data_IF_101375026293
#
_entry.id   IF_101375026293
#
_cell.length_a   1.000
_cell.length_b   1.000
_cell.length_c   1.000
_cell.angle_alpha   90.00
_cell.angle_beta   90.00
_cell.angle_gamma   90.00
#
_symmetry.space_group_name_H-M   'P 1'
#
loop_
_entity.id
_entity.type
_entity.pdbx_description
1 polymer ?
#
# COMPACT_ATOMS: atom_id res chain seq x y z
N UNK A 1 -25.34 -51.01 -37.18
CA UNK A 1 -26.57 -50.67 -37.91
C UNK A 1 -27.14 -49.76 -38.82
N UNK A 2 -26.25 -48.23 -38.90
CA UNK A 2 -26.58 -47.44 -40.16
C UNK A 2 -26.15 -48.11 -41.16
N UNK A 3 -24.89 -48.56 -41.26
CA UNK A 3 -23.91 -48.85 -42.57
C UNK A 3 -25.20 -50.19 -43.31
N UNK A 4 -25.54 -51.08 -42.55
CA UNK A 4 -26.55 -51.68 -43.19
C UNK A 4 -27.61 -51.06 -43.41
N UNK A 5 -28.57 -50.05 -43.04
CA UNK A 5 -29.50 -49.71 -43.29
C UNK A 5 -29.60 -48.70 -44.86
N UNK A 6 -28.25 -48.39 -45.01
CA UNK A 6 -27.38 -47.72 -46.23
C UNK A 6 -27.46 -48.68 -47.12
N UNK A 7 -26.82 -49.75 -47.09
CA UNK A 7 -26.58 -51.01 -48.07
C UNK A 7 -28.09 -51.23 -48.24
N UNK A 8 -29.14 -51.90 -47.58
CA UNK A 8 -30.43 -51.89 -48.13
C UNK A 8 -31.02 -50.81 -48.63
N UNK A 9 -30.69 -49.77 -48.26
CA UNK A 9 -31.38 -48.53 -49.11
C UNK A 9 -30.91 -48.61 -50.83
N UNK A 10 -29.36 -48.57 -50.96
CA UNK A 10 -28.67 -48.51 -52.09
C UNK A 10 -29.31 -50.17 -52.85
N UNK A 11 -29.48 -51.04 -52.28
CA UNK A 11 -29.54 -52.15 -53.12
C UNK A 11 -31.34 -51.84 -53.55
N UNK A 12 -31.97 -51.71 -52.71
CA UNK A 12 -33.67 -50.98 -53.26
C UNK A 12 -33.75 -50.32 -54.49
N UNK A 13 -33.17 -48.89 -54.11
CA UNK A 13 -32.45 -48.24 -55.08
C UNK A 13 -32.14 -48.59 -56.59
N UNK A 14 -31.07 -49.45 -56.00
CA UNK A 14 -30.50 -50.34 -57.59
C UNK A 14 -31.75 -50.93 -58.16
N UNK A 15 -32.73 -51.95 -57.47
CA UNK A 15 -33.89 -53.32 -57.55
C UNK A 15 -34.38 -51.49 -58.76
N UNK A 16 -35.03 -50.89 -57.75
CA UNK A 16 -36.19 -49.72 -58.41
C UNK A 16 -35.43 -49.02 -59.57
N UNK A 17 -34.64 -48.94 -59.91
CA UNK A 17 -33.81 -48.11 -61.03
C UNK A 17 -33.91 -49.08 -62.28
N UNK A 18 -33.11 -50.47 -61.62
CA UNK A 18 -33.36 -51.44 -63.08
C UNK A 18 -34.65 -52.11 -63.08
N UNK A 19 -35.85 -52.20 -62.46
CA UNK A 19 -37.09 -52.09 -62.99
C UNK A 19 -37.78 -50.91 -63.94
N UNK A 20 -37.60 -49.62 -63.14
CA UNK A 20 -37.76 -48.64 -64.19
C UNK A 20 -37.58 -48.77 -65.40
N UNK A 21 -36.08 -48.63 -65.62
CA UNK A 21 -34.77 -48.58 -66.91
C UNK A 21 -35.94 -49.98 -68.13
N UNK A 22 -36.70 -51.45 -67.31
CA UNK A 22 -37.23 -51.75 -68.47
C UNK A 22 -38.44 -51.50 -68.64
N UNK A 23 -39.48 -50.85 -68.32
CA UNK A 23 -40.78 -50.06 -68.81
C UNK A 23 -40.34 -48.81 -69.50
N UNK A 24 -39.49 -48.20 -69.57
CA UNK A 24 -39.23 -47.30 -70.42
C UNK A 24 -37.96 -46.77 -71.31
N UNK A 25 -39.02 -47.21 -72.41
CA UNK A 25 -38.44 -46.97 -73.78
C UNK A 25 -37.92 -45.77 -74.80
N UNK A 26 -38.11 -44.75 -74.12
CA UNK A 26 -37.82 -43.49 -74.64
C UNK A 26 -36.31 -43.16 -74.55
N UNK A 27 -36.02 -42.28 -76.13
CA UNK A 27 -34.92 -41.88 -75.95
C UNK A 27 -34.77 -40.46 -76.11
N UNK A 28 -33.80 -39.97 -75.52
CA UNK A 28 -33.45 -38.36 -75.85
C UNK A 28 -32.69 -38.00 -76.75
N UNK A 29 -32.86 -37.15 -77.90
CA UNK A 29 -32.39 -36.46 -79.03
C UNK A 29 -31.53 -35.02 -78.76
N UNK A 30 -29.83 -35.28 -78.76
CA UNK A 30 -29.25 -34.08 -78.17
C UNK A 30 -28.84 -33.44 -79.72
N UNK A 31 -29.60 -32.03 -80.09
CA UNK A 31 -28.73 -31.94 -81.27
C UNK A 31 -27.75 -30.95 -80.96
N UNK A 32 -26.32 -31.67 -81.57
CA UNK A 32 -25.44 -30.46 -81.27
C UNK A 32 -24.30 -30.48 -82.81
N UNK A 33 -24.90 -29.46 -83.83
CA UNK A 33 -24.33 -29.35 -85.02
C UNK A 33 -23.11 -29.56 -85.31
N UNK A 34 -22.44 -30.83 -85.68
CA UNK A 34 -23.41 -31.42 -87.01
C UNK A 34 -23.45 -32.43 -86.67
N UNK A 35 -23.78 -32.99 -84.82
CA UNK A 35 -23.70 -34.06 -84.50
C UNK A 35 -25.48 -34.32 -84.34
N UNK A 36 -25.85 -35.42 -84.32
CA UNK A 36 -27.16 -36.10 -83.71
C UNK A 36 -26.08 -36.88 -82.84
N UNK A 37 -27.07 -37.08 -81.53
CA UNK A 37 -26.51 -38.24 -80.46
C UNK A 37 -27.60 -38.80 -80.30
N UNK A 38 -28.13 -39.97 -80.30
CA UNK A 38 -29.12 -40.64 -79.53
C UNK A 38 -28.88 -41.23 -78.54
N UNK A 39 -29.24 -40.92 -76.92
CA UNK A 39 -29.21 -41.57 -75.97
C UNK A 39 -30.53 -42.39 -75.51
N UNK A 40 -30.31 -43.52 -74.80
CA UNK A 40 -31.35 -43.82 -74.25
C UNK A 40 -31.79 -43.21 -73.04
N UNK A 41 -32.89 -42.42 -72.69
CA UNK A 41 -33.55 -41.44 -71.65
C UNK A 41 -32.89 -42.43 -70.57
N UNK A 42 -32.89 -43.05 -69.75
CA UNK A 42 -32.37 -43.98 -68.41
C UNK A 42 -30.82 -43.56 -68.27
N UNK A 43 -30.08 -43.63 -69.98
CA UNK A 43 -28.60 -43.01 -69.57
C UNK A 43 -28.83 -41.43 -69.77
N UNK A 44 -29.68 -41.00 -69.86
CA UNK A 44 -29.48 -39.25 -70.29
C UNK A 44 -29.68 -39.20 -68.39
N UNK A 45 -31.01 -39.95 -67.68
CA UNK A 45 -31.28 -39.11 -66.26
C UNK A 45 -30.23 -39.76 -65.43
N UNK A 46 -29.19 -40.57 -65.91
CA UNK A 46 -28.37 -41.05 -64.61
C UNK A 46 -26.87 -40.05 -65.11
N UNK A 47 -27.00 -39.65 -66.71
CA UNK A 47 -25.86 -38.55 -66.58
C UNK A 47 -26.34 -37.56 -65.63
N UNK A 48 -27.20 -36.92 -66.19
CA UNK A 48 -27.57 -35.56 -65.15
C UNK A 48 -27.31 -35.73 -63.66
N UNK A 49 -28.08 -36.83 -63.19
CA UNK A 49 -27.59 -37.30 -61.56
C UNK A 49 -26.05 -37.88 -61.41
N UNK A 50 -25.34 -37.66 -62.25
CA UNK A 50 -23.86 -37.86 -61.88
C UNK A 50 -23.25 -36.59 -61.81
N UNK A 51 -23.57 -35.41 -62.66
CA UNK A 51 -23.65 -34.30 -62.90
C UNK A 51 -23.31 -33.28 -61.78
N UNK A 52 -24.87 -33.90 -61.69
CA UNK A 52 -25.37 -33.10 -60.19
C UNK A 52 -24.55 -33.15 -58.79
N UNK A 53 -24.56 -34.82 -58.56
CA UNK A 53 -23.79 -35.28 -57.55
C UNK A 53 -22.08 -34.77 -57.99
N UNK A 54 -21.50 -34.94 -58.87
CA UNK A 54 -20.19 -34.26 -59.10
C UNK A 54 -20.13 -32.71 -58.49
N UNK A 55 -21.31 -31.90 -58.95
CA UNK A 55 -20.83 -30.51 -58.68
C UNK A 55 -21.74 -30.27 -57.31
N UNK A 56 -21.98 -30.95 -56.94
CA UNK A 56 -22.52 -31.22 -55.47
C UNK A 56 -20.97 -31.56 -54.69
N UNK A 57 -20.49 -32.28 -55.18
CA UNK A 57 -19.09 -33.07 -54.44
C UNK A 57 -18.30 -31.99 -54.44
N UNK A 58 -17.95 -31.31 -55.85
CA UNK A 58 -17.04 -29.93 -55.84
C UNK A 58 -17.64 -28.85 -55.40
N UNK A 59 -18.47 -28.67 -54.74
CA UNK A 59 -18.56 -27.28 -53.99
C UNK A 59 -18.86 -27.26 -52.56
N UNK A 60 -19.53 -28.80 -52.29
CA UNK A 60 -19.09 -29.27 -51.07
C UNK A 60 -17.62 -29.12 -50.71
N UNK A 61 -16.69 -29.46 -51.71
CA UNK A 61 -14.98 -29.55 -51.42
C UNK A 61 -14.60 -28.10 -51.04
N UNK A 62 -15.28 -27.34 -52.29
CA UNK A 62 -14.09 -25.87 -52.07
C UNK A 62 -14.96 -25.22 -50.85
N UNK A 63 -16.11 -25.61 -50.77
CA UNK A 63 -16.18 -24.81 -49.18
C UNK A 63 -16.18 -25.59 -47.75
N UNK A 64 -15.08 -26.92 -47.72
CA UNK A 64 -14.54 -27.05 -46.80
C UNK A 64 -13.01 -26.77 -46.86
N UNK A 65 -12.62 -26.47 -48.16
CA UNK A 65 -10.99 -26.06 -48.00
C UNK A 65 -11.01 -24.45 -47.98
N UNK A 66 -12.00 -23.79 -48.52
CA UNK A 66 -11.95 -22.61 -47.81
C UNK A 66 -12.01 -22.11 -46.47
N UNK A 67 -12.49 -23.13 -45.59
CA UNK A 67 -12.66 -23.09 -43.94
C UNK A 67 -11.80 -23.67 -43.31
N UNK A 68 -10.63 -24.29 -44.15
CA UNK A 68 -9.96 -24.82 -43.81
C UNK A 68 -8.54 -23.16 -42.79
N UNK A 69 -8.27 -22.73 -43.71
CA UNK A 69 -7.23 -21.89 -43.35
C UNK A 69 -7.47 -20.81 -41.99
N UNK A 70 -8.89 -20.74 -42.09
CA UNK A 70 -9.64 -19.92 -40.61
C UNK A 70 -9.73 -20.97 -39.29
N UNK A 71 -10.49 -22.57 -39.81
CA UNK A 71 -10.27 -23.13 -38.66
C UNK A 71 -8.20 -23.28 -38.40
N UNK A 72 -7.78 -23.88 -39.06
CA UNK A 72 -6.10 -24.01 -38.63
C UNK A 72 -5.59 -22.20 -37.66
N UNK A 73 -5.92 -21.40 -38.01
CA UNK A 73 -5.51 -20.11 -37.69
C UNK A 73 -6.22 -20.11 -36.27
N UNK A 74 -7.54 -20.69 -35.85
CA UNK A 74 -8.46 -20.64 -34.75
C UNK A 74 -7.79 -21.56 -33.92
N UNK A 75 -7.19 -22.65 -34.53
CA UNK A 75 -6.30 -23.86 -34.00
C UNK A 75 -5.23 -23.00 -33.13
N UNK A 76 -4.54 -22.87 -34.03
CA UNK A 76 -3.05 -22.10 -33.74
C UNK A 76 -3.33 -20.78 -32.41
N UNK A 77 -4.18 -20.11 -32.88
CA UNK A 77 -4.57 -19.05 -31.45
C UNK A 77 -5.12 -19.36 -30.54
N UNK A 78 -6.02 -20.79 -30.83
CA UNK A 78 -5.78 -21.03 -29.02
C UNK A 78 -5.22 -21.93 -28.16
N UNK A 79 -4.29 -22.73 -29.43
CA UNK A 79 -2.77 -23.56 -29.25
C UNK A 79 -1.82 -22.10 -28.19
N UNK A 80 -1.77 -21.24 -28.93
CA UNK A 80 -0.79 -20.18 -28.58
C UNK A 80 -1.43 -19.46 -26.97
N UNK A 81 -3.17 -19.38 -26.84
CA UNK A 81 -3.44 -18.82 -25.68
C UNK A 81 -3.38 -20.15 -24.20
N UNK A 82 -3.30 -21.00 -25.12
CA UNK A 82 -3.30 -21.98 -23.81
C UNK A 82 -1.98 -22.15 -23.33
N UNK A 83 -1.13 -21.84 -24.52
CA UNK A 83 0.52 -21.93 -24.09
C UNK A 83 0.73 -21.08 -22.95
N UNK A 84 0.16 -20.05 -23.34
CA UNK A 84 0.68 -18.64 -22.57
C UNK A 84 -0.26 -18.54 -21.33
N UNK A 85 -1.46 -18.85 -21.52
CA UNK A 85 -1.50 -19.49 -19.78
C UNK A 85 -1.01 -20.77 -18.71
N UNK A 86 -0.33 -21.60 -19.56
CA UNK A 86 0.40 -22.80 -18.85
C UNK A 86 1.53 -21.90 -18.49
N UNK A 87 2.50 -20.95 -19.32
CA UNK A 87 3.35 -20.30 -18.73
C UNK A 87 2.91 -18.82 -17.88
N UNK A 88 1.98 -18.47 -18.03
CA UNK A 88 1.72 -17.65 -17.00
C UNK A 88 1.69 -18.17 -15.55
N UNK A 89 0.72 -19.32 -15.33
CA UNK A 89 0.77 -20.26 -14.22
C UNK A 89 2.24 -20.72 -13.75
N UNK A 90 2.75 -21.58 -14.57
CA UNK A 90 4.30 -21.72 -13.82
C UNK A 90 5.35 -20.38 -13.58
N UNK A 91 5.17 -19.09 -14.53
CA UNK A 91 5.80 -18.01 -13.74
C UNK A 91 5.31 -17.75 -12.48
N UNK A 92 3.94 -17.52 -12.38
CA UNK A 92 3.48 -17.34 -10.55
C UNK A 92 4.23 -18.09 -9.98
N UNK A 93 4.42 -19.07 -10.36
CA UNK A 93 4.78 -20.36 -8.85
C UNK A 93 6.02 -20.06 -8.62
N UNK A 94 6.50 -19.66 -9.70
CA UNK A 94 8.06 -19.56 -9.83
C UNK A 94 8.33 -18.30 -9.14
N UNK A 95 7.94 -17.09 -9.13
CA UNK A 95 7.85 -16.22 -8.31
C UNK A 95 7.76 -16.24 -6.96
N UNK A 96 6.56 -17.06 -6.41
CA UNK A 96 6.27 -16.97 -5.19
C UNK A 96 7.53 -18.30 -4.48
N UNK A 97 7.81 -19.23 -5.34
CA UNK A 97 9.06 -19.87 -5.38
C UNK A 97 10.21 -19.35 -4.99
N UNK A 98 10.14 -17.67 -5.44
CA UNK A 98 11.52 -16.99 -4.99
C UNK A 98 12.69 -17.24 -6.52
N UNK A 99 12.13 -18.01 -6.99
CA UNK A 99 12.88 -18.53 -8.42
C UNK A 99 12.72 -17.12 -9.67
N UNK A 100 13.11 -15.81 -9.34
CA UNK A 100 12.61 -14.69 -10.14
C UNK A 100 13.15 -14.42 -10.91
N UNK A 101 14.26 -15.39 -11.49
CA UNK A 101 14.93 -15.22 -13.02
C UNK A 101 14.35 -16.52 -14.10
N UNK A 102 13.43 -17.71 -13.15
CA UNK A 102 12.81 -18.28 -13.82
C UNK A 102 11.43 -17.32 -14.24
N UNK A 103 11.14 -16.96 -13.13
CA UNK A 103 9.60 -16.40 -13.22
C UNK A 103 9.71 -15.26 -13.91
N UNK A 104 10.75 -14.42 -14.64
CA UNK A 104 10.57 -13.73 -15.53
C UNK A 104 10.82 -13.47 -17.01
N UNK A 105 11.51 -14.99 -17.15
CA UNK A 105 11.57 -15.45 -18.57
C UNK A 105 10.62 -16.19 -18.95
N UNK A 106 9.99 -17.15 -18.12
CA UNK A 106 8.71 -17.44 -18.37
C UNK A 106 7.37 -16.48 -18.70
N UNK A 107 7.10 -15.28 -17.80
CA UNK A 107 6.31 -14.47 -17.57
C UNK A 107 6.69 -13.67 -19.10
N UNK A 108 8.14 -13.18 -19.36
CA UNK A 108 8.53 -12.36 -20.66
C UNK A 108 7.85 -13.34 -22.03
N UNK A 109 8.51 -14.76 -21.96
CA UNK A 109 7.59 -15.73 -23.12
C UNK A 109 5.88 -15.38 -23.36
N UNK A 110 5.00 -15.46 -21.98
CA UNK A 110 4.09 -15.56 -21.80
C UNK A 110 3.69 -14.04 -22.15
N UNK A 111 4.16 -12.83 -21.71
CA UNK A 111 3.93 -11.97 -22.55
C UNK A 111 3.84 -11.33 -23.75
N UNK A 112 4.99 -12.03 -24.59
CA UNK A 112 5.41 -12.01 -26.07
C UNK A 112 4.11 -13.24 -26.36
N UNK A 113 3.76 -13.63 -25.95
CA UNK A 113 2.31 -14.53 -26.79
C UNK A 113 1.30 -14.34 -26.66
N UNK A 114 1.26 -13.28 -25.42
CA UNK A 114 0.22 -12.41 -25.00
C UNK A 114 -0.85 -11.45 -26.29
N UNK A 115 -2.11 -11.70 -26.30
CA UNK A 115 -2.90 -11.40 -27.36
C UNK A 115 -3.76 -9.94 -26.97
N UNK A 116 -4.48 -10.17 -25.53
CA UNK A 116 -5.53 -9.50 -24.81
C UNK A 116 -4.60 -8.45 -24.16
N UNK A 117 -4.84 -7.60 -24.15
CA UNK A 117 -4.80 -6.50 -23.11
C UNK A 117 -4.68 -6.98 -21.50
N UNK A 118 -5.51 -7.99 -21.19
CA UNK A 118 -5.68 -8.02 -19.62
C UNK A 118 -4.27 -9.27 -19.71
N UNK A 119 -4.24 -9.98 -20.61
CA UNK A 119 -2.79 -11.01 -20.67
C UNK A 119 -1.34 -10.32 -20.74
N UNK A 120 -1.83 -9.18 -21.64
CA UNK A 120 -0.17 -8.07 -22.04
C UNK A 120 0.07 -7.84 -20.47
N UNK A 121 -1.07 -7.41 -19.70
CA UNK A 121 -0.68 -6.93 -18.48
C UNK A 121 -0.39 -7.17 -17.32
N UNK A 122 -1.24 -8.65 -17.17
CA UNK A 122 -0.60 -9.46 -16.35
C UNK A 122 0.80 -10.25 -16.00
N UNK A 123 1.08 -10.52 -17.31
CA UNK A 123 2.15 -11.35 -18.10
C UNK A 123 3.49 -9.95 -17.75
N UNK A 124 3.21 -8.75 -18.47
CA UNK A 124 4.39 -8.14 -18.74
C UNK A 124 4.23 -7.04 -17.04
N UNK A 125 3.42 -7.13 -16.24
CA UNK A 125 3.25 -6.63 -14.63
C UNK A 125 4.32 -7.68 -13.94
N UNK A 126 4.08 -9.48 -13.67
CA UNK A 126 4.27 -10.07 -13.20
C UNK A 126 5.92 -10.06 -13.59
N UNK A 127 6.37 -9.96 -15.18
CA UNK A 127 7.92 -9.97 -15.55
C UNK A 127 8.49 -8.49 -14.63
N UNK A 128 7.67 -7.61 -15.23
CA UNK A 128 8.35 -6.55 -14.44
C UNK A 128 8.77 -6.77 -12.98
N UNK A 129 7.92 -7.10 -11.68
CA UNK A 129 8.10 -7.66 -10.75
C UNK A 129 9.07 -8.36 -10.11
N UNK A 130 9.64 -9.25 -11.61
CA UNK A 130 10.10 -10.85 -11.19
C UNK A 130 11.83 -9.94 -11.34
N UNK A 131 12.03 -9.10 -12.56
CA UNK A 131 13.05 -7.81 -12.84
C UNK A 131 13.29 -7.12 -11.81
N UNK A 132 12.45 -6.84 -10.57
CA UNK A 132 12.66 -5.79 -10.01
C UNK A 132 13.17 -6.28 -8.41
N UNK A 133 12.99 -7.57 -8.16
CA UNK A 133 13.08 -8.42 -7.29
C UNK A 133 14.63 -8.94 -7.47
N UNK A 134 15.35 -9.05 -9.13
CA UNK A 134 16.94 -9.52 -8.95
C UNK A 134 17.28 -8.36 -8.95
N UNK A 135 16.96 -6.53 -8.66
CA UNK A 135 17.44 -5.67 -9.03
C UNK A 135 17.82 -5.08 -10.65
N UNK A 136 17.20 -5.79 -11.12
CA UNK A 136 17.51 -5.81 -12.76
C UNK A 136 16.17 -4.43 -12.71
N UNK A 137 16.85 -3.24 -12.59
CA UNK A 137 15.71 -1.96 -13.16
C UNK A 137 15.69 -1.47 -14.15
N UNK A 138 16.47 -1.84 -14.84
CA UNK A 138 16.83 -1.15 -16.22
C UNK A 138 15.88 -2.36 -17.38
N UNK A 139 15.86 -3.69 -17.03
CA UNK A 139 15.11 -4.69 -17.45
C UNK A 139 13.79 -4.09 -16.98
N UNK A 140 12.87 -3.76 -15.83
CA UNK A 140 12.08 -3.36 -15.24
C UNK A 140 11.38 -2.15 -15.60
N UNK A 141 12.12 -1.57 -16.10
CA UNK A 141 11.76 -0.03 -16.65
C UNK A 141 11.26 -0.49 -18.10
N UNK A 142 11.83 -1.08 -19.11
CA UNK A 142 11.52 -1.48 -20.29
C UNK A 142 10.45 -2.18 -20.79
N UNK A 143 10.33 -3.02 -19.29
CA UNK A 143 8.55 -3.32 -19.37
C UNK A 143 7.81 -2.23 -19.14
N UNK A 144 8.09 -1.49 -18.14
CA UNK A 144 6.83 -0.38 -17.86
C UNK A 144 6.65 0.26 -19.20
N UNK A 145 7.70 0.85 -19.79
CA UNK A 145 8.12 1.62 -21.17
C UNK A 145 6.99 0.83 -22.10
N UNK A 146 7.01 -0.60 -22.44
CA UNK A 146 6.29 -1.41 -23.57
C UNK A 146 4.79 -1.22 -23.08
N UNK A 147 4.63 -1.24 -21.66
CA UNK A 147 3.47 -1.65 -21.32
C UNK A 147 2.28 0.13 -21.35
N UNK A 148 3.16 0.17 -21.16
CA UNK A 148 2.59 1.92 -21.35
C UNK A 148 2.26 2.00 -22.75
N UNK A 149 2.80 1.79 -23.92
CA UNK A 149 2.00 1.71 -25.05
C UNK A 149 1.52 0.52 -25.57
N UNK A 150 0.99 -0.06 -24.85
CA UNK A 150 0.48 -1.66 -25.01
C UNK A 150 -1.03 -1.38 -24.48
N UNK A 151 -0.85 -0.84 -23.27
CA UNK A 151 -2.17 -0.78 -22.44
C UNK A 151 -2.94 0.41 -22.86
N UNK A 152 -4.37 0.45 -22.93
CA UNK A 152 -5.08 2.19 -22.44
C UNK A 152 -4.43 3.10 -21.55
N UNK A 153 -4.33 4.25 -21.85
CA UNK A 153 -3.94 5.81 -20.72
C UNK A 153 -4.58 5.34 -19.63
N UNK A 154 -3.39 5.49 -18.80
CA UNK A 154 -4.20 5.43 -17.23
C UNK A 154 -5.04 4.26 -17.02
N UNK A 155 -3.57 3.08 -17.26
CA UNK A 155 -3.91 1.52 -16.76
C UNK A 155 -4.28 1.74 -14.99
N UNK A 156 -5.37 1.66 -14.35
CA UNK A 156 -4.67 1.60 -13.12
C UNK A 156 -3.53 0.42 -12.26
N UNK A 157 -3.59 -0.99 -12.36
CA UNK A 157 -2.74 -2.38 -12.20
C UNK A 157 -1.51 -1.65 -12.73
N UNK A 158 -1.19 -1.00 -13.78
CA UNK A 158 0.25 -0.34 -14.42
C UNK A 158 0.70 0.60 -13.34
N UNK A 159 0.10 1.62 -13.01
CA UNK A 159 0.18 3.01 -12.01
C UNK A 159 0.37 2.27 -10.56
N UNK A 160 -0.65 1.46 -10.17
CA UNK A 160 -0.08 0.35 -8.93
C UNK A 160 1.15 -0.02 -8.66
N UNK A 161 1.59 -0.41 -9.65
CA UNK A 161 2.46 -1.59 -9.96
C UNK A 161 3.55 -0.45 -9.42
N UNK A 162 4.02 0.80 -10.36
CA UNK A 162 4.75 0.97 -10.84
C UNK A 162 4.90 1.94 -9.46
N UNK A 163 3.82 2.54 -8.55
CA UNK A 163 4.16 3.36 -7.78
C UNK A 163 4.67 2.41 -6.35
N UNK A 164 4.41 0.94 -6.39
CA UNK A 164 4.63 0.09 -5.40
C UNK A 164 6.22 0.22 -5.41
N UNK A 165 6.63 -0.40 -6.82
CA UNK A 165 8.07 -0.61 -7.17
C UNK A 165 9.42 0.80 -7.19
N UNK A 166 8.27 1.93 -7.28
CA UNK A 166 9.35 2.76 -7.54
C UNK A 166 9.51 3.43 -5.92
N UNK A 167 8.57 3.46 -5.05
CA UNK A 167 8.52 3.25 -3.55
C UNK A 167 9.88 2.19 -2.98
N UNK A 168 9.66 1.30 -3.53
CA UNK A 168 10.54 0.62 -2.77
C UNK A 168 12.10 0.30 -3.21
N UNK A 169 12.41 1.28 -4.48
CA UNK A 169 14.05 1.77 -4.90
C UNK A 169 14.01 3.28 -4.47
N UNK A 170 13.16 3.81 -3.46
CA UNK A 170 13.08 5.08 -3.41
C UNK A 170 13.01 6.22 -4.37
N UNK A 171 12.96 5.46 -5.36
CA UNK A 171 12.28 7.22 -6.17
C UNK A 171 11.10 7.68 -6.21
N UNK A 172 11.18 8.18 -5.33
CA UNK A 172 9.98 9.12 -4.20
C UNK A 172 9.19 10.20 -5.70
N UNK A 173 9.67 10.74 -6.43
CA UNK A 173 9.16 11.58 -7.34
C UNK A 173 8.35 10.92 -8.47
N UNK A 174 9.08 9.31 -9.14
CA UNK A 174 8.46 8.33 -10.23
C UNK A 174 7.25 7.99 -9.00
N UNK A 175 7.42 7.38 -8.15
CA UNK A 175 6.84 6.98 -6.97
C UNK A 175 5.25 8.26 -7.09
N UNK A 176 5.21 8.75 -6.70
CA UNK A 176 4.57 9.93 -6.84
C UNK A 176 3.73 10.48 -8.04
N UNK A 177 4.27 10.35 -9.27
CA UNK A 177 3.99 10.47 -10.51
C UNK A 177 3.17 9.24 -10.54
N UNK A 178 3.26 8.05 -10.39
CA UNK A 178 2.43 7.09 -10.69
C UNK A 178 1.39 6.74 -9.49
N UNK A 179 1.36 7.60 -8.37
CA UNK A 179 -0.03 7.45 -7.54
C UNK A 179 -0.93 8.30 -7.67
N UNK A 180 -0.11 9.50 -8.48
CA UNK A 180 -1.49 10.42 -8.98
C UNK A 180 -2.24 10.03 -9.82
N UNK A 181 -1.33 9.29 -11.24
CA UNK A 181 -2.06 8.49 -11.82
C UNK A 181 -3.40 7.27 -11.61
N UNK A 182 -2.74 6.99 -10.65
CA UNK A 182 -3.60 5.61 -10.13
C UNK A 182 -4.80 6.20 -9.38
N UNK A 183 -4.78 7.39 -8.52
CA UNK A 183 -5.61 8.52 -8.30
C UNK A 183 -6.88 9.00 -9.42
N UNK A 184 -5.94 9.48 -10.03
CA UNK A 184 -7.18 10.04 -11.17
C UNK A 184 -7.99 8.85 -11.98
N UNK A 185 -7.40 7.45 -12.12
CA UNK A 185 -8.39 6.54 -12.46
C UNK A 185 -9.39 6.24 -11.37
N UNK A 186 -8.85 6.13 -10.14
CA UNK A 186 -10.03 6.14 -8.91
C UNK A 186 -9.62 6.37 -7.57
N UNK A 187 -10.33 7.66 -7.67
CA UNK A 187 -9.96 8.72 -6.14
C UNK A 187 -9.86 8.54 -5.03
N UNK A 188 -10.87 7.30 -4.78
CA UNK A 188 -11.17 6.61 -3.33
C UNK A 188 -10.54 5.20 -3.25
N UNK A 189 -9.40 4.88 -3.98
CA UNK A 189 -8.80 3.97 -3.98
C UNK A 189 -7.96 3.56 -2.39
N UNK A 190 -8.25 3.00 -1.63
CA UNK A 190 -7.84 3.05 -0.31
C UNK A 190 -6.46 2.03 -0.65
N UNK A 191 -6.12 1.12 -1.79
CA UNK A 191 -4.74 0.31 -1.62
C UNK A 191 -3.81 1.95 -2.15
N UNK A 192 -4.48 2.81 -3.42
CA UNK A 192 -3.33 3.94 -3.46
C UNK A 192 -3.37 4.98 -2.55
N UNK A 193 -4.39 5.03 -1.37
CA UNK A 193 -3.94 6.07 -0.71
C UNK A 193 -2.73 5.48 0.36
N UNK A 194 -3.05 4.61 0.91
CA UNK A 194 -2.19 3.53 1.30
C UNK A 194 -0.59 3.51 0.90
N UNK A 195 -0.29 3.56 -0.55
CA UNK A 195 0.82 3.92 -1.37
C UNK A 195 1.77 5.61 -0.94
N UNK A 196 0.56 5.98 -1.19
CA UNK A 196 0.81 7.27 -0.68
C UNK A 196 1.02 7.83 0.58
N UNK A 197 0.54 7.66 1.48
CA UNK A 197 0.68 7.78 3.12
C UNK A 197 2.20 7.07 3.22
N UNK A 198 2.97 5.99 2.61
CA UNK A 198 4.04 5.44 2.68
C UNK A 198 5.04 6.68 2.19
N UNK A 199 4.69 6.74 1.16
CA UNK A 199 5.57 7.57 0.40
C UNK A 199 5.59 8.96 1.35
N UNK A 200 4.41 9.86 1.86
CA UNK A 200 4.40 10.65 2.89
C UNK A 200 5.11 10.65 3.73
N UNK A 201 4.95 9.56 4.02
CA UNK A 201 5.82 9.13 5.58
C UNK A 201 7.48 9.28 5.60
N UNK A 202 7.70 8.72 4.23
CA UNK A 202 9.63 8.82 3.79
C UNK A 202 9.88 10.40 3.33
N UNK A 203 9.19 11.09 2.67
CA UNK A 203 9.27 12.40 2.30
C UNK A 203 9.08 12.88 3.82
N UNK A 204 8.73 12.43 5.08
CA UNK A 204 8.69 13.30 6.34
C UNK A 204 7.79 14.51 6.19
N UNK A 205 6.62 14.51 5.21
CA UNK A 205 5.59 15.16 5.25
C UNK A 205 4.18 14.65 6.51
N UNK A 206 4.61 15.58 7.75
CA UNK A 206 3.38 14.98 8.53
C UNK A 206 1.97 15.62 8.28
N UNK A 207 2.07 16.71 7.90
CA UNK A 207 0.76 17.21 7.58
C UNK A 207 0.14 16.79 6.19
N UNK A 208 0.81 16.03 5.30
CA UNK A 208 0.57 15.15 4.04
C UNK A 208 -0.47 13.73 4.61
N UNK A 209 0.53 13.23 5.57
CA UNK A 209 0.18 12.21 6.60
C UNK A 209 -0.80 12.14 7.35
N UNK A 210 -1.25 13.19 8.20
CA UNK A 210 -2.23 13.30 9.23
C UNK A 210 -3.30 13.57 8.09
N UNK A 211 -3.60 14.43 6.67
CA UNK A 211 -5.08 14.43 6.36
C UNK A 211 -4.81 12.99 5.52
N UNK A 212 -4.29 12.26 5.14
CA UNK A 212 -4.12 10.58 4.47
C UNK A 212 -4.62 9.56 5.83
N UNK A 213 -4.51 10.21 7.13
CA UNK A 213 -4.59 9.07 8.19
C UNK A 213 -6.38 9.25 8.43
N UNK A 214 -6.70 10.34 8.10
CA UNK A 214 -8.50 10.90 8.07
C UNK A 214 -9.62 10.04 7.31
N UNK A 215 -8.50 10.37 5.54
CA UNK A 215 -9.13 9.92 4.83
C UNK A 215 -9.22 8.07 4.90
N UNK A 216 -8.08 7.52 5.12
CA UNK A 216 -8.06 5.88 5.56
C UNK A 216 -9.04 5.82 6.40
N UNK A 217 -9.16 6.56 7.83
CA UNK A 217 -9.76 6.11 9.14
C UNK A 217 -11.87 6.53 8.57
N UNK A 218 -12.03 6.87 7.36
CA UNK A 218 -13.13 7.04 6.99
C UNK A 218 -13.84 5.81 6.06
N UNK A 219 -12.71 5.15 5.52
CA UNK A 219 -13.09 3.82 4.70
C UNK A 219 -12.78 2.58 5.31
N UNK A 220 -12.39 2.54 6.63
CA UNK A 220 -11.81 1.43 7.20
C UNK A 220 -10.90 0.31 7.27
N UNK A 221 -9.98 1.23 6.42
CA UNK A 221 -9.31 0.77 5.44
C UNK A 221 -8.05 0.49 6.35
N UNK A 222 -7.69 0.81 7.72
CA UNK A 222 -6.82 0.58 8.40
C UNK A 222 -7.50 0.73 10.13
N UNK A 223 -6.45 -0.60 10.53
CA UNK A 223 -7.12 -0.90 12.23
C UNK A 223 -7.04 0.55 12.63
N UNK A 224 -7.56 1.10 13.45
CA UNK A 224 -7.96 2.01 14.89
C UNK A 224 -6.44 2.56 15.40
N UNK A 225 -6.20 0.99 15.63
CA UNK A 225 -4.70 0.93 16.72
C UNK A 225 -3.40 1.81 15.64
N UNK A 226 -3.33 1.16 14.21
CA UNK A 226 -2.45 1.35 13.38
C UNK A 226 -2.58 2.89 12.95
N UNK A 227 -3.82 3.43 12.59
CA UNK A 227 -4.08 4.41 11.92
C UNK A 227 -3.63 5.78 13.49
N UNK A 228 -4.18 5.83 14.62
CA UNK A 228 -3.41 6.76 16.32
C UNK A 228 -2.35 6.11 16.28
N UNK A 229 -1.54 5.07 16.74
CA UNK A 229 0.11 4.48 15.82
C UNK A 229 0.57 5.75 14.58
N UNK A 230 -0.27 6.20 13.72
CA UNK A 230 0.91 6.80 12.49
C UNK A 230 0.47 8.18 12.22
N UNK A 231 -0.55 8.56 13.16
CA UNK A 231 -1.09 10.04 13.53
C UNK A 231 0.05 10.52 14.67
N UNK A 232 0.16 9.62 16.10
CA UNK A 232 0.57 10.25 16.96
C UNK A 232 2.35 10.42 16.31
N UNK A 233 3.02 9.24 15.99
CA UNK A 233 4.02 9.75 15.19
C UNK A 233 4.16 11.07 14.26
N UNK A 234 3.56 11.08 13.09
CA UNK A 234 2.81 12.25 12.60
C UNK A 234 2.85 13.41 13.27
N UNK A 235 1.92 13.67 14.61
CA UNK A 235 2.25 14.54 15.13
C UNK A 235 3.55 15.09 15.95
N UNK A 236 4.41 14.00 16.59
CA UNK A 236 5.62 13.80 16.87
C UNK A 236 6.04 14.62 15.98
N UNK A 237 6.89 14.19 14.47
CA UNK A 237 7.10 14.78 14.00
C UNK A 237 7.02 16.37 13.28
N UNK A 238 5.44 16.88 13.50
CA UNK A 238 5.29 17.99 13.08
C UNK A 238 5.65 19.20 14.24
N UNK A 239 5.34 18.56 15.47
CA UNK A 239 6.11 19.36 16.61
C UNK A 239 7.71 19.35 16.52
N UNK A 240 8.66 18.17 16.18
CA UNK A 240 10.14 18.22 16.22
C UNK A 240 10.32 19.08 14.49
N UNK A 241 9.50 19.26 14.02
CA UNK A 241 10.03 20.29 12.83
C UNK A 241 10.51 21.72 12.78
N UNK A 242 9.70 22.35 13.90
CA UNK A 242 9.55 23.74 14.69
C UNK A 242 8.60 24.31 13.68
N UNK A 243 8.39 23.54 12.66
CA UNK A 243 7.18 25.06 11.35
C UNK A 243 6.12 25.26 12.19
N UNK A 244 5.84 24.98 13.30
CA UNK A 244 5.02 25.73 14.33
C UNK A 244 5.23 26.68 15.18
N UNK A 245 5.04 28.18 14.97
CA UNK A 245 5.47 29.24 15.96
C UNK A 245 4.15 29.81 16.08
N UNK A 246 4.49 30.81 17.49
CA UNK A 246 3.93 31.46 18.41
C UNK A 246 2.28 31.24 18.30
N UNK A 247 1.14 32.39 17.67
CA UNK A 247 -0.22 31.93 17.36
C UNK A 247 -0.33 30.69 16.40
N UNK A 248 0.56 30.02 15.81
CA UNK A 248 0.10 29.02 14.64
C UNK A 248 0.12 27.87 15.47
N UNK A 249 0.91 27.84 16.64
CA UNK A 249 1.46 26.64 17.50
C UNK A 249 -0.09 26.56 18.27
N UNK A 250 -0.77 27.56 18.84
CA UNK A 250 -1.70 27.89 19.86
C UNK A 250 -3.08 28.00 19.20
N UNK A 251 -3.23 28.11 18.01
CA UNK A 251 -4.34 27.58 17.22
C UNK A 251 -4.21 26.16 16.73
N UNK A 252 -3.03 25.32 16.65
CA UNK A 252 -2.54 23.68 15.81
C UNK A 252 -3.37 23.31 17.32
N UNK A 253 -2.57 23.62 18.73
CA UNK A 253 -2.89 22.47 19.88
C UNK A 253 -4.74 22.73 20.08
N UNK A 254 -5.14 23.93 19.95
CA UNK A 254 -6.45 24.34 19.98
C UNK A 254 -7.32 23.43 19.26
N UNK A 255 -7.42 22.90 18.21
CA UNK A 255 -7.54 21.87 17.04
C UNK A 255 -7.48 20.76 17.04
N UNK A 256 -6.37 20.09 18.10
CA UNK A 256 -6.16 18.79 18.53
C UNK A 256 -7.28 17.92 18.65
N UNK A 257 -7.75 16.65 18.48
CA UNK A 257 -8.55 16.04 19.25
C UNK A 257 -8.01 15.73 20.70
N UNK A 258 -9.38 15.46 21.77
CA UNK A 258 -9.21 15.04 22.94
C UNK A 258 -8.36 14.29 23.35
N UNK A 259 -8.34 12.78 22.54
CA UNK A 259 -7.58 11.30 22.13
C UNK A 259 -6.34 11.87 21.80
N UNK A 260 -6.09 12.74 20.99
CA UNK A 260 -4.47 13.30 20.61
C UNK A 260 -3.73 13.63 21.60
N UNK A 261 -4.72 15.02 22.44
CA UNK A 261 -4.13 15.82 23.54
C UNK A 261 -4.12 14.69 24.76
N UNK A 262 -4.60 13.63 24.88
CA UNK A 262 -4.46 13.02 26.22
C UNK A 262 -3.26 12.12 25.96
N UNK A 263 -2.35 11.85 24.59
CA UNK A 263 -1.28 11.37 24.71
C UNK A 263 0.20 11.75 25.38
N UNK A 264 0.29 11.29 26.30
CA UNK A 264 1.69 12.29 27.00
C UNK A 264 2.94 12.61 26.19
N UNK A 265 3.13 11.54 25.16
CA UNK A 265 4.49 12.01 24.39
C UNK A 265 3.68 13.59 23.69
N UNK A 266 2.83 13.26 23.06
CA UNK A 266 2.05 14.70 22.35
C UNK A 266 1.88 15.77 23.58
N UNK A 267 1.93 16.04 24.38
CA UNK A 267 1.57 16.70 25.29
C UNK A 267 3.07 17.62 25.83
N UNK A 268 4.01 15.99 25.98
CA UNK A 268 5.40 16.85 26.42
C UNK A 268 6.16 17.07 25.26
N UNK A 269 6.02 16.79 23.94
CA UNK A 269 6.53 18.10 22.76
C UNK A 269 5.63 19.13 22.74
N UNK A 270 4.62 19.14 22.52
CA UNK A 270 4.31 20.60 22.99
C UNK A 270 4.61 21.37 23.72
N UNK A 271 4.15 21.26 25.10
CA UNK A 271 4.90 21.84 25.99
C UNK A 271 6.50 22.11 26.03
N UNK A 272 7.30 21.56 25.39
CA UNK A 272 8.84 21.38 25.29
C UNK A 272 8.99 22.71 24.26
N UNK A 273 8.27 22.42 22.92
CA UNK A 273 7.93 24.01 21.77
C UNK A 273 7.83 25.05 22.38
N UNK A 274 6.46 25.15 23.22
CA UNK A 274 5.60 26.14 24.02
C UNK A 274 7.19 27.33 24.58
N UNK A 275 7.65 26.17 25.73
CA UNK A 275 8.54 26.44 26.37
C UNK A 275 10.01 27.33 25.95
N UNK A 276 10.76 26.34 24.45
CA UNK A 276 11.01 27.48 23.51
C UNK A 276 10.92 28.75 23.01
N UNK A 277 9.56 28.68 22.96
CA UNK A 277 9.01 29.96 21.96
C UNK A 277 9.23 31.29 23.19
N UNK A 278 9.30 30.66 24.91
CA UNK A 278 8.58 31.54 25.99
C UNK A 278 7.24 32.12 25.73
N UNK A 279 6.68 31.07 25.16
CA UNK A 279 5.16 30.77 26.07
C UNK A 279 5.04 30.26 27.11
N UNK A 280 5.28 30.01 28.26
CA UNK A 280 5.65 29.01 29.28
C UNK A 280 4.25 28.86 29.91
N UNK A 281 3.37 30.19 29.98
CA UNK A 281 2.35 30.53 31.07
C UNK A 281 1.04 28.70 29.80
N UNK A 282 1.28 28.90 28.63
CA UNK A 282 0.43 28.33 27.71
C UNK A 282 0.99 26.65 28.14
N UNK A 283 2.28 26.51 28.01
CA UNK A 283 2.53 25.02 28.41
C UNK A 283 2.39 24.95 29.99
N UNK A 284 2.16 25.74 31.29
CA UNK A 284 1.46 25.87 31.88
C UNK A 284 0.08 25.24 32.16
N UNK A 285 -0.91 25.71 31.70
CA UNK A 285 -1.74 25.63 31.69
C UNK A 285 -2.44 23.89 30.68
N UNK A 286 -1.64 23.80 29.87
CA UNK A 286 -1.20 22.46 29.31
C UNK A 286 -1.13 21.43 29.97
N UNK A 287 0.07 21.53 30.45
CA UNK A 287 0.69 20.72 31.85
C UNK A 287 -0.91 20.34 32.83
N UNK A 288 -1.46 21.09 33.24
CA UNK A 288 -2.61 21.42 34.58
C UNK A 288 -3.53 20.26 34.01
N UNK A 289 -4.23 20.82 32.56
CA UNK A 289 -4.94 20.13 32.22
C UNK A 289 -5.38 18.87 31.70
N UNK A 290 -3.95 18.10 31.22
CA UNK A 290 -3.47 17.16 31.38
C UNK A 290 -3.13 16.14 32.43
N UNK A 291 -2.53 16.39 33.05
CA UNK A 291 -2.46 15.87 34.64
C UNK A 291 -3.51 15.67 35.50
N UNK A 292 -4.73 16.65 35.31
CA UNK A 292 -5.87 16.35 36.05
C UNK A 292 -6.99 15.37 35.70
N UNK A 293 -6.19 14.81 34.13
CA UNK A 293 -6.99 13.71 33.45
C UNK A 293 -6.29 12.30 33.57
N UNK A 294 -4.95 12.62 33.75
CA UNK A 294 -3.79 11.36 33.33
C UNK A 294 -2.80 11.77 33.86
N UNK A 295 -1.87 11.15 35.26
CA UNK A 295 -0.94 11.45 35.55
C UNK A 295 0.37 10.88 34.53
N UNK A 296 1.37 12.40 34.54
CA UNK A 296 2.80 11.46 34.11
C UNK A 296 3.74 12.18 34.52
N UNK A 297 4.58 11.41 35.20
CA UNK A 297 6.11 12.20 36.06
C UNK A 297 6.52 12.91 35.34
N UNK A 298 7.01 12.76 33.59
CA UNK A 298 7.51 13.09 32.95
C UNK A 298 7.03 15.01 32.89
N UNK A 299 5.52 14.94 32.68
CA UNK A 299 5.47 16.06 32.69
C UNK A 299 5.34 17.37 33.76
N UNK A 300 4.81 16.17 34.63
CA UNK A 300 5.44 16.97 36.77
C UNK A 300 6.96 18.09 36.05
N UNK A 301 8.19 17.28 35.65
CA UNK A 301 9.27 17.28 35.61
C UNK A 301 9.54 18.34 34.83
N UNK A 302 8.47 18.53 33.90
CA UNK A 302 8.70 19.90 32.74
C UNK A 302 8.05 21.04 33.23
N UNK A 303 6.77 20.85 33.82
CA UNK A 303 6.68 22.12 35.20
C UNK A 303 7.33 22.35 35.80
N UNK A 304 8.20 21.66 36.58
CA UNK A 304 9.18 22.65 37.56
C UNK A 304 10.29 23.39 36.70
N UNK A 305 10.40 23.47 35.46
CA UNK A 305 11.53 23.78 34.52
C UNK A 305 10.94 24.80 33.72
N UNK A 306 9.13 25.17 33.63
CA UNK A 306 8.91 26.63 33.16
C UNK A 306 9.65 27.63 33.54
N UNK A 307 9.79 28.51 33.00
CA UNK A 307 10.72 29.81 33.58
C UNK A 307 9.37 30.57 33.24
N UNK A 308 8.39 30.88 34.07
CA UNK A 308 7.29 31.62 34.85
C UNK A 308 7.63 33.30 35.26
N UNK A 309 6.42 34.14 35.21
CA UNK A 309 6.97 35.19 36.24
C UNK A 309 7.09 34.96 37.43
N UNK A 310 7.23 36.03 37.94
CA UNK A 310 7.33 35.74 39.87
C UNK A 310 5.69 35.58 40.18
N UNK A 311 5.08 36.48 39.69
CA UNK A 311 3.69 36.36 40.44
C UNK A 311 3.00 35.32 40.08
N UNK A 312 3.11 34.17 39.05
CA UNK A 312 2.46 33.17 38.78
C UNK A 312 3.82 32.06 39.60
N UNK A 313 4.79 32.11 39.76
CA UNK A 313 5.20 30.93 40.27
C UNK A 313 4.67 31.03 41.74
N UNK A 314 4.29 31.61 42.75
CA UNK A 314 3.47 31.53 43.96
C UNK A 314 2.52 30.22 43.36
N UNK A 315 1.09 30.66 42.50
CA UNK A 315 0.18 29.46 41.62
C UNK A 315 0.56 27.86 41.34
N UNK A 316 2.10 28.52 40.69
CA UNK A 316 2.82 27.15 40.43
C UNK A 316 3.43 25.92 41.24
N UNK A 317 4.21 26.67 42.33
CA UNK A 317 4.37 25.95 43.70
C UNK A 317 2.95 25.41 44.66
N UNK A 318 1.73 26.40 44.99
CA UNK A 318 0.71 25.93 45.10
C UNK A 318 0.16 24.75 44.36
N UNK A 319 -0.16 24.42 43.20
CA UNK A 319 -0.62 23.39 42.54
C UNK A 319 0.32 22.12 42.63
N UNK A 320 1.43 22.21 42.64
CA UNK A 320 2.75 21.08 42.61
C UNK A 320 2.55 20.77 44.05
N UNK A 321 2.08 21.49 45.32
CA UNK A 321 1.87 20.88 46.84
C UNK A 321 0.98 20.31 46.91
N UNK A 322 -0.51 21.01 45.67
CA UNK A 322 -1.73 19.73 46.10
C UNK A 322 -1.53 18.71 45.33
N UNK A 323 -1.01 18.63 44.26
CA UNK A 323 -0.55 17.38 43.50
C UNK A 323 0.35 15.95 44.34
N UNK A 324 0.78 16.18 45.43
CA UNK A 324 1.76 16.04 46.48
C UNK A 324 0.56 14.87 47.30
N UNK A 325 -0.46 15.77 47.82
CA UNK A 325 -1.74 14.80 48.33
C UNK A 325 -1.65 13.61 47.60
N UNK A 326 -2.38 13.46 46.50
CA UNK A 326 -2.14 12.53 45.35
C UNK A 326 -1.15 11.48 45.30
N UNK A 327 -0.28 11.92 45.25
CA UNK A 327 1.07 11.24 44.96
C UNK A 327 2.41 11.68 45.45
N UNK A 328 2.35 10.87 46.99
CA UNK A 328 3.46 12.08 47.71
C UNK A 328 4.83 10.88 47.81
N UNK A 329 4.61 9.46 46.64
CA UNK A 329 5.95 8.93 46.27
C UNK A 329 6.61 9.07 45.39
N UNK A 330 6.17 10.00 44.16
CA UNK A 330 6.33 10.79 42.73
C UNK A 330 7.48 11.51 42.49
N UNK A 331 8.94 10.39 42.63
CA UNK A 331 10.51 11.34 42.84
C UNK A 331 10.11 12.50 41.76
N UNK A 332 9.88 12.65 40.88
CA UNK A 332 9.30 13.91 39.81
C UNK A 332 8.86 14.79 40.43
N UNK A 333 7.83 14.66 41.04
CA UNK A 333 7.18 15.40 41.45
C UNK A 333 8.13 16.04 42.39
N UNK A 334 8.58 15.11 43.49
CA UNK A 334 9.55 15.82 44.57
C UNK A 334 10.22 16.69 44.15
N UNK A 335 11.02 15.86 43.37
CA UNK A 335 12.31 17.13 42.63
C UNK A 335 12.06 18.44 42.01
N UNK A 336 10.65 18.50 41.88
CA UNK A 336 9.99 19.52 41.13
C UNK A 336 9.57 20.69 42.19
N UNK A 337 8.93 20.21 43.29
CA UNK A 337 8.90 20.94 44.30
C UNK A 337 10.39 21.46 45.09
N UNK A 338 11.27 20.31 44.96
CA UNK A 338 12.67 21.40 45.40
C UNK A 338 13.47 22.26 44.73
N UNK A 339 12.85 22.28 43.02
CA UNK A 339 13.31 23.10 42.87
C UNK A 339 12.61 24.52 42.68
N UNK A 340 11.07 24.76 42.68
CA UNK A 340 10.41 24.99 42.65
C UNK A 340 10.27 26.25 44.30
N UNK A 341 10.94 25.26 45.59
CA UNK A 341 11.01 26.07 46.26
C UNK A 341 12.16 26.54 46.55
N UNK A 342 13.58 25.81 46.25
CA UNK A 342 14.85 26.99 45.44
C UNK A 342 14.99 28.22 45.32
N UNK A 343 13.97 27.58 44.11
CA UNK A 343 14.15 29.06 43.37
C UNK A 343 13.04 30.68 43.89
N UNK A 344 12.60 29.76 45.05
CA UNK A 344 11.70 30.98 45.69
C UNK A 344 12.35 30.79 47.28
N UNK A 345 13.58 30.60 47.07
CA UNK A 345 14.51 31.13 48.78
C UNK A 345 13.93 30.08 49.30
N UNK A 346 12.90 29.31 49.73
CA UNK A 346 12.15 28.52 50.29
C UNK A 346 13.28 27.20 50.88
N UNK A 347 14.53 27.66 51.84
CA UNK A 347 15.44 26.47 51.61
C UNK A 347 15.04 25.50 52.22
N UNK A 348 14.34 25.49 53.38
CA UNK A 348 14.13 24.38 54.59
C UNK A 348 13.19 23.34 53.93
N UNK A 349 11.98 24.00 53.08
CA UNK A 349 11.08 23.14 52.25
C UNK A 349 11.58 22.49 51.28
N UNK A 350 12.68 22.95 50.25
CA UNK A 350 13.91 22.60 49.32
C UNK A 350 14.31 21.11 49.85
N UNK A 351 14.99 21.69 51.06
CA UNK A 351 15.83 20.43 51.30
C UNK A 351 14.97 19.05 51.96
N UNK A 352 13.96 19.49 52.50
CA UNK A 352 12.86 18.20 52.85
C UNK A 352 12.92 17.32 51.58
N UNK A 353 12.19 18.48 50.52
CA UNK A 353 11.30 17.47 49.44
C UNK A 353 12.76 17.07 48.20
N UNK A 354 13.78 17.83 47.86
CA UNK A 354 15.16 17.14 47.64
C UNK A 354 15.69 15.99 48.81
N UNK A 355 15.61 15.67 49.34
CA UNK A 355 16.09 14.36 50.13
C UNK A 355 14.70 13.41 50.66
N UNK A 356 13.71 14.29 50.35
CA UNK A 356 12.37 12.68 49.94
C UNK A 356 12.87 12.30 48.82
N UNK A 357 12.80 12.87 47.77
CA UNK A 357 13.27 12.28 46.55
C UNK A 357 14.38 11.41 46.28
N UNK A 358 15.70 11.62 47.03
CA UNK A 358 16.66 10.80 46.84
C UNK A 358 16.35 9.55 47.90
N UNK A 359 15.40 9.74 48.29
CA UNK A 359 14.91 8.83 49.49
C UNK A 359 14.14 7.46 48.42
N UNK A 360 12.88 8.26 47.91
CA UNK A 360 12.07 7.31 46.95
C UNK A 360 13.14 6.93 45.24
N UNK A 361 13.79 7.63 45.10
CA UNK A 361 14.77 7.24 44.06
C UNK A 361 15.87 8.11 43.86
N UNK A 362 17.16 7.43 43.87
CA UNK A 362 18.54 7.94 43.71
C UNK A 362 19.23 8.65 42.02
N UNK A 363 18.63 9.67 42.14
CA UNK A 363 18.97 9.70 40.32
C UNK A 363 20.34 10.89 40.15
N UNK A 364 21.00 11.24 39.55
CA UNK A 364 21.84 11.91 39.28
C UNK A 364 21.83 13.21 39.41
N UNK A 365 20.46 13.67 39.19
CA UNK A 365 19.48 15.28 39.09
C UNK A 365 19.12 15.68 40.71
N UNK A 366 18.48 14.54 40.69
CA UNK A 366 18.10 14.66 42.33
C UNK A 366 19.48 15.03 43.76
N UNK A 367 20.47 14.33 43.13
CA UNK A 367 21.97 14.66 44.14
C UNK A 367 22.16 15.91 43.33
N UNK A 368 22.41 16.25 42.08
CA UNK A 368 22.90 18.21 42.10
C UNK A 368 22.27 18.59 42.12
N UNK A 369 21.20 18.53 42.40
CA UNK A 369 20.44 19.69 42.31
C UNK A 369 20.14 19.87 44.14
N UNK A 370 20.43 18.98 44.71
CA UNK A 370 20.50 18.74 46.80
C UNK A 370 21.83 19.70 47.19
N UNK A 371 22.97 19.56 45.83
CA UNK A 371 24.62 19.19 45.98
C UNK A 371 24.64 21.16 45.84
N UNK A 372 23.63 21.64 44.86
CA UNK A 372 23.29 23.14 44.46
C UNK A 372 23.27 24.09 45.73
N UNK A 373 21.83 23.19 46.30
CA UNK A 373 21.33 23.84 47.36
C UNK A 373 22.04 24.01 48.56
N UNK A 374 22.45 22.71 49.15
CA UNK A 374 23.74 22.73 49.76
C UNK A 374 24.76 23.82 49.90
N UNK A 375 25.13 24.60 48.65
CA UNK A 375 26.24 25.32 48.23
C UNK A 375 25.83 26.28 48.55
N UNK A 376 24.76 26.54 48.22
CA UNK A 376 23.76 28.33 48.61
C UNK A 376 23.73 28.22 49.81
N UNK A 377 23.52 26.97 50.89
CA UNK A 377 23.34 27.15 52.14
C UNK A 377 25.12 27.33 53.42
N UNK A 378 26.14 27.26 52.12
CA UNK A 378 27.50 27.18 53.07
C UNK A 378 27.87 25.67 53.37
N UNK A 379 26.88 25.14 53.01
CA UNK A 379 27.31 23.47 53.52
C UNK A 379 28.40 22.40 52.40
N UNK A 380 29.38 23.17 52.35
CA UNK A 380 30.53 22.71 51.06
C UNK A 380 31.01 21.46 51.20
N UNK A 381 30.99 20.80 52.32
CA UNK A 381 31.10 19.25 52.54
C UNK A 381 29.99 18.75 52.11
N UNK A 382 28.65 18.59 52.46
CA UNK A 382 27.79 18.19 52.65
C UNK A 382 27.29 17.89 50.48
N UNK A 383 27.73 19.65 49.97
CA UNK A 383 27.43 19.51 48.86
C UNK A 383 28.56 18.43 47.75
N UNK A 384 29.60 18.82 48.14
CA UNK A 384 30.58 17.50 47.25
C UNK A 384 30.59 16.21 47.38
N UNK A 385 30.00 15.58 48.60
CA UNK A 385 29.46 14.26 49.01
C UNK A 385 28.22 14.35 47.73
N UNK A 386 27.76 15.03 47.78
CA UNK A 386 26.39 14.59 46.83
C UNK A 386 26.40 14.62 45.12
N UNK A 387 27.38 15.44 44.92
CA UNK A 387 27.86 16.26 43.61
C UNK A 387 29.01 14.44 43.58
N UNK A 388 29.91 14.13 43.85
CA UNK A 388 30.30 12.50 43.60
C UNK A 388 29.69 11.79 43.39
N UNK A 389 28.22 11.72 44.36
CA UNK A 389 27.02 10.89 43.95
C UNK A 389 26.45 11.01 42.43
N UNK A 390 26.54 11.94 42.10
CA UNK A 390 25.45 12.65 41.15
C UNK A 390 26.21 12.10 39.56
N UNK A 391 28.03 12.73 40.40
CA UNK A 391 28.66 11.60 39.04
C UNK A 391 28.75 10.22 38.89
N UNK A 392 29.11 10.05 39.71
CA UNK A 392 28.88 8.26 39.82
C UNK A 392 27.75 7.50 39.19
N UNK A 393 26.11 8.39 39.36
CA UNK A 393 25.18 7.72 38.44
C UNK A 393 25.32 8.26 37.70
N UNK A 394 26.03 9.06 37.06
CA UNK A 394 26.04 9.69 35.41
C UNK A 394 26.56 8.77 34.49
N UNK A 395 27.76 8.48 34.93
CA UNK A 395 28.92 8.19 34.17
C UNK A 395 28.63 6.61 34.23
N UNK A 396 28.56 6.00 32.71
CA UNK A 396 28.02 4.54 32.36
C UNK A 396 29.12 3.33 32.88
N UNK A 397 28.81 2.34 33.27
CA UNK A 397 29.48 1.69 34.24
C UNK A 397 30.15 0.88 33.20
#
# INVERSE_FOLDING_TARGET
VRILVWLIALFALAVGVTLFAQVNTGYALLFVPPWRVEISLNVFILLVLITVAVLYAVTRLVRELGGLPTRVKRYRDRQAQDASIKLERESRIAFHEGRYQRAERLAGEAYAASRTAEAIAVNGLLAARSAHAMRDYGKRDRYFAELKQKLTPQHLALAMTMAELFLDERRYADADSAIAEARAVSPKLTAAMRLELRLRQREDNPQAVLRLCEQLAKSDALDVAQVARIRAQALLSLLASHVLAGRELKNWWLKLSAEDKALPQITAAAVDQFSEQGSAEEARVIIEETLARQWSSDLVERYGRLDLPAEERVGQLQQAEAWLVAHPEDSQLLLTLGRLCSARSLWGKALNYLEACLAVEKTAVAHAELAELLERLDRHDDAARHYRAALELALPR
#
